data_IF_811864409464
#
_entry.id   IF_811864409464
#
_cell.length_a   1.000
_cell.length_b   1.000
_cell.length_c   1.000
_cell.angle_alpha   90.00
_cell.angle_beta   90.00
_cell.angle_gamma   90.00
#
_symmetry.space_group_name_H-M   'P 1'
#
loop_
_entity.id
_entity.type
_entity.pdbx_description
1 polymer ?
#
# COMPACT_ATOMS: atom_id res chain seq x y z
N UNK A 1 2.31 -8.55 4.69
CA UNK A 1 2.28 -7.25 4.46
C UNK A 1 2.51 -6.73 6.68
N UNK A 2 2.20 -6.02 6.77
CA UNK A 2 2.34 -4.73 8.52
C UNK A 2 1.17 -5.42 8.98
N UNK A 3 1.95 -6.01 10.49
CA UNK A 3 0.92 -6.43 11.18
C UNK A 3 1.53 -5.81 12.65
N UNK A 4 1.05 -5.02 13.63
CA UNK A 4 1.19 -4.82 14.69
C UNK A 4 0.54 -5.45 15.90
N UNK A 5 1.46 -5.80 16.91
CA UNK A 5 1.25 -6.97 18.05
C UNK A 5 1.20 -6.19 19.50
N UNK A 6 1.16 -4.90 19.77
CA UNK A 6 1.16 -4.22 20.80
C UNK A 6 2.39 -3.87 21.30
N UNK A 7 3.78 -4.59 20.84
CA UNK A 7 5.20 -4.35 20.56
C UNK A 7 5.73 -3.90 20.04
N UNK A 8 5.55 -4.05 18.81
CA UNK A 8 6.05 -3.39 17.45
C UNK A 8 5.03 -3.94 16.10
N UNK A 9 5.94 -3.74 14.87
CA UNK A 9 5.13 -3.91 13.34
C UNK A 9 5.93 -5.15 12.67
N UNK A 10 5.37 -6.03 12.57
CA UNK A 10 6.46 -7.58 12.20
C UNK A 10 5.53 -6.56 10.34
N UNK A 11 6.43 -6.75 9.74
CA UNK A 11 6.45 -6.49 7.96
C UNK A 11 6.73 -7.91 7.18
N UNK A 12 6.24 -8.07 6.50
CA UNK A 12 6.73 -9.21 5.67
C UNK A 12 5.73 -8.61 3.99
N UNK A 13 7.03 -9.42 3.23
CA UNK A 13 6.35 -8.89 1.88
C UNK A 13 6.81 -10.22 0.83
N UNK A 14 5.93 -10.92 0.21
CA UNK A 14 6.11 -11.83 -0.83
C UNK A 14 7.00 -11.23 -2.26
N UNK A 15 7.89 -11.79 -2.66
CA UNK A 15 9.02 -11.58 -3.56
C UNK A 15 10.31 -12.49 -4.12
N UNK A 16 9.20 -13.70 -4.90
CA UNK A 16 10.53 -14.32 -4.91
C UNK A 16 12.09 -14.30 -6.36
N UNK A 17 11.85 -13.64 -6.79
CA UNK A 17 12.63 -12.82 -7.52
C UNK A 17 13.51 -11.48 -7.18
N UNK A 18 12.92 -11.11 -6.17
CA UNK A 18 13.92 -9.78 -5.61
C UNK A 18 15.09 -10.45 -4.56
N UNK A 19 16.02 -9.13 -5.04
CA UNK A 19 17.45 -9.64 -4.14
C UNK A 19 17.92 -8.51 -3.10
N UNK A 20 17.03 -7.69 -3.09
CA UNK A 20 16.79 -7.05 -1.61
C UNK A 20 15.52 -6.13 -1.50
N UNK A 21 15.09 -6.13 -0.90
CA UNK A 21 13.51 -5.36 -0.10
C UNK A 21 13.73 -4.61 0.85
N UNK A 22 13.61 -3.25 0.50
CA UNK A 22 13.84 -2.06 1.45
C UNK A 22 12.34 -1.55 1.83
N UNK A 23 11.80 -1.49 3.74
CA UNK A 23 11.29 -0.81 3.84
C UNK A 23 11.69 0.53 4.22
N UNK A 24 11.04 1.48 3.41
CA UNK A 24 11.17 2.83 3.37
C UNK A 24 9.97 3.42 4.70
N UNK A 25 10.25 4.01 5.58
CA UNK A 25 9.59 4.90 6.46
C UNK A 25 9.37 6.41 6.00
N UNK A 26 8.44 6.74 6.83
CA UNK A 26 7.81 8.28 6.49
C UNK A 26 7.92 8.82 7.73
N UNK A 27 7.84 10.20 7.42
CA UNK A 27 7.08 11.34 8.42
C UNK A 27 5.59 10.93 8.88
N UNK A 28 4.73 11.93 9.70
CA UNK A 28 3.57 11.50 10.13
C UNK A 28 3.08 12.18 8.65
N UNK A 29 3.69 13.44 8.04
CA UNK A 29 2.68 13.56 6.95
C UNK A 29 3.03 12.72 5.70
N UNK A 30 3.90 11.97 5.53
CA UNK A 30 4.19 11.10 4.59
C UNK A 30 4.50 11.68 3.35
N UNK A 31 5.76 12.60 3.54
CA UNK A 31 5.89 13.60 2.59
C UNK A 31 7.51 13.23 2.39
N UNK A 32 7.90 13.08 3.61
CA UNK A 32 9.58 13.50 4.28
C UNK A 32 9.80 11.90 4.50
N UNK A 33 10.63 10.72 3.67
CA UNK A 33 11.33 9.38 3.96
C UNK A 33 12.30 9.84 5.02
N UNK A 34 11.95 9.02 6.20
CA UNK A 34 13.00 9.67 7.30
C UNK A 34 13.71 8.09 7.32
N UNK A 35 13.67 7.34 7.03
CA UNK A 35 14.85 5.72 7.09
C UNK A 35 14.34 4.54 5.98
N UNK A 36 15.53 4.09 5.82
CA UNK A 36 15.32 2.89 5.03
C UNK A 36 15.94 1.77 5.61
N UNK A 37 15.09 0.43 5.96
CA UNK A 37 15.89 -0.58 6.27
C UNK A 37 15.68 -1.55 5.33
N UNK A 38 16.63 -2.84 5.10
CA UNK A 38 16.84 -3.71 4.32
C UNK A 38 15.78 -4.82 5.31
N UNK A 39 14.92 -5.67 4.59
CA UNK A 39 14.79 -6.43 5.46
C UNK A 39 15.36 -7.41 5.54
N UNK A 40 15.87 -8.16 6.72
CA UNK A 40 16.73 -8.89 7.01
C UNK A 40 16.32 -10.67 6.47
N UNK A 41 15.33 -11.17 6.67
CA UNK A 41 15.30 -12.48 6.76
C UNK A 41 14.48 -12.59 4.99
N UNK A 42 14.55 -13.51 4.94
CA UNK A 42 13.95 -14.29 3.60
C UNK A 42 13.71 -16.03 3.79
N UNK A 43 12.19 -15.92 4.04
CA UNK A 43 11.43 -17.17 4.08
C UNK A 43 10.99 -18.12 3.20
N UNK A 44 10.69 -19.05 2.46
CA UNK A 44 9.67 -19.39 1.29
C UNK A 44 9.72 -18.02 0.49
N UNK A 45 10.35 -17.38 -0.32
CA UNK A 45 9.95 -16.42 -0.98
C UNK A 45 9.42 -14.90 -0.15
N UNK A 46 9.25 -14.76 0.98
CA UNK A 46 9.03 -14.11 2.15
C UNK A 46 10.03 -13.02 2.64
N UNK A 47 10.00 -12.08 2.57
CA UNK A 47 10.87 -11.44 2.83
C UNK A 47 10.67 -10.54 4.11
N UNK A 48 10.89 -10.82 5.15
CA UNK A 48 10.15 -10.24 6.68
C UNK A 48 10.88 -9.50 7.38
N UNK A 49 10.91 -8.76 8.62
CA UNK A 49 11.52 -8.04 9.54
C UNK A 49 10.45 -7.39 10.58
N UNK A 50 10.66 -7.35 11.79
CA UNK A 50 10.51 -7.03 12.69
C UNK A 50 10.97 -5.10 13.02
N UNK A 51 9.98 -4.40 12.95
CA UNK A 51 10.41 -2.80 13.70
C UNK A 51 9.95 -2.93 14.96
N UNK A 52 10.61 -2.88 16.03
CA UNK A 52 10.02 -3.01 17.55
C UNK A 52 9.53 -1.48 17.52
N UNK A 53 8.95 -1.32 18.57
CA UNK A 53 8.30 0.29 18.99
C UNK A 53 7.36 0.85 17.95
N UNK A 54 7.50 0.54 16.46
CA UNK A 54 6.69 0.64 15.26
C UNK A 54 5.15 0.60 16.30
N UNK A 55 3.82 1.95 15.60
CA UNK A 55 3.17 1.82 16.02
C UNK A 55 1.54 2.32 14.71
N UNK A 56 0.56 1.66 15.17
CA UNK A 56 -0.47 2.48 14.38
C UNK A 56 -0.43 3.39 14.14
N UNK A 57 -0.22 3.48 12.80
CA UNK A 57 -0.12 5.75 12.23
C UNK A 57 1.41 5.23 11.64
N UNK A 58 2.14 4.35 11.81
CA UNK A 58 3.39 4.61 11.05
C UNK A 58 3.07 4.81 9.76
N UNK A 59 3.56 5.43 8.71
CA UNK A 59 3.41 5.56 7.30
C UNK A 59 4.69 4.65 6.74
N UNK A 60 4.69 3.85 5.79
CA UNK A 60 5.78 3.05 5.31
C UNK A 60 5.42 2.75 3.59
N UNK A 61 6.53 2.46 2.97
CA UNK A 61 6.32 1.47 1.77
C UNK A 61 7.73 1.20 1.19
N UNK A 62 7.51 -0.03 0.18
CA UNK A 62 8.79 -0.60 -0.02
C UNK A 62 9.56 -0.26 -1.50
N UNK A 63 10.58 -0.80 -1.06
CA UNK A 63 11.69 -0.14 -2.31
C UNK A 63 12.71 -1.67 -2.94
N UNK A 64 12.20 -2.55 -3.85
CA UNK A 64 12.47 -3.64 -4.53
C UNK A 64 13.25 -3.46 -5.54
N UNK A 65 14.46 -4.57 -5.62
CA UNK A 65 15.72 -4.40 -6.30
C UNK A 65 15.50 -5.95 -6.77
N UNK A 66 16.39 -6.24 -7.78
CA UNK A 66 16.07 -7.44 -8.85
C UNK A 66 16.66 -7.06 -10.34
N UNK A 67 16.66 -7.69 -10.87
CA UNK A 67 16.79 -7.91 -12.41
C UNK A 67 15.99 -6.76 -13.35
N UNK A 68 16.56 -6.14 -14.07
CA UNK A 68 15.50 -5.29 -14.94
C UNK A 68 15.90 -5.99 -16.35
N UNK A 69 15.56 -7.12 -16.52
CA UNK A 69 15.55 -7.67 -18.03
C UNK A 69 14.11 -8.01 -18.23
N UNK A 70 13.30 -6.55 -19.31
CA UNK A 70 12.26 -6.38 -19.75
C UNK A 70 11.70 -7.79 -20.63
N UNK A 71 12.45 -8.07 -21.54
CA UNK A 71 12.70 -9.43 -22.45
C UNK A 71 12.24 -10.70 -21.82
N UNK A 72 13.01 -10.68 -20.48
CA UNK A 72 12.68 -12.11 -19.56
C UNK A 72 11.14 -11.92 -18.84
N UNK A 73 10.66 -10.58 -18.77
CA UNK A 73 9.66 -10.22 -17.37
C UNK A 73 9.94 -9.58 -16.21
N UNK A 74 11.23 -9.70 -16.08
CA UNK A 74 11.86 -9.14 -14.61
C UNK A 74 12.00 -7.26 -15.42
N UNK A 75 11.34 -6.52 -13.52
CA UNK A 75 11.26 -4.91 -14.16
C UNK A 75 11.54 -4.72 -13.17
N UNK A 76 12.04 -4.98 -12.04
CA UNK A 76 12.70 -4.47 -10.92
C UNK A 76 13.37 -2.94 -10.50
N UNK A 77 12.51 -2.38 -10.38
CA UNK A 77 13.07 -0.46 -10.06
C UNK A 77 13.29 -0.19 -8.53
N UNK A 78 14.16 -0.08 -7.74
CA UNK A 78 14.11 0.56 -6.38
C UNK A 78 14.07 1.98 -6.37
N UNK A 79 13.68 2.66 -7.89
CA UNK A 79 13.63 4.33 -7.78
C UNK A 79 12.48 4.31 -7.48
N UNK A 80 11.66 3.07 -7.93
CA UNK A 80 10.14 3.27 -7.82
C UNK A 80 9.75 2.86 -6.52
N UNK A 81 9.05 4.26 -5.24
CA UNK A 81 8.80 3.56 -4.50
C UNK A 81 7.01 2.70 -4.18
N UNK A 82 6.94 1.79 -3.92
CA UNK A 82 5.93 0.65 -4.41
C UNK A 82 4.91 0.25 -3.20
N UNK A 83 3.48 0.20 -3.13
CA UNK A 83 2.66 0.01 -2.12
C UNK A 83 2.84 -1.82 -1.55
N UNK A 84 2.36 -1.87 -0.63
CA UNK A 84 2.46 -3.29 0.41
C UNK A 84 1.16 -3.39 -0.23
N UNK A 85 1.00 -4.84 -1.33
CA UNK A 85 -0.05 -5.26 -1.34
C UNK A 85 -0.62 -5.66 -0.81
N UNK A 86 -0.69 -5.83 0.63
CA UNK A 86 -1.38 -6.57 1.60
C UNK A 86 -1.58 -5.08 2.83
N UNK A 87 -1.17 -3.84 2.68
CA UNK A 87 -1.58 -2.78 3.04
C UNK A 87 -3.37 -2.98 3.03
N UNK A 88 -3.68 -2.11 4.40
CA UNK A 88 -4.82 -2.14 5.11
C UNK A 88 -5.46 -0.63 4.69
N UNK A 89 -4.40 0.01 5.16
CA UNK A 89 -4.71 1.83 4.68
C UNK A 89 -4.10 2.27 3.79
N UNK A 90 -3.97 3.60 2.90
CA UNK A 90 -3.34 3.73 1.88
C UNK A 90 -3.81 5.83 2.51
N UNK A 91 -2.39 6.27 2.26
CA UNK A 91 -2.24 7.72 2.44
C UNK A 91 -1.62 8.65 1.23
N UNK A 92 -2.43 9.66 1.31
CA UNK A 92 -1.88 11.26 0.20
C UNK A 92 -2.73 10.65 -0.86
N UNK A 93 -2.29 11.45 -2.11
CA UNK A 93 -2.80 10.81 -3.43
C UNK A 93 -1.73 10.66 -4.16
N UNK A 94 -2.21 10.49 -5.32
CA UNK A 94 -1.51 10.17 -6.49
C UNK A 94 -1.21 11.75 -7.49
N UNK A 95 -0.24 12.12 -7.34
CA UNK A 95 0.31 13.26 -8.86
C UNK A 95 0.64 12.43 -9.97
N UNK A 96 -0.14 12.17 -11.01
CA UNK A 96 0.28 11.84 -12.52
C UNK A 96 1.62 12.58 -12.71
N UNK A 97 2.55 11.90 -12.67
CA UNK A 97 4.18 12.47 -13.09
C UNK A 97 5.09 10.88 -13.84
N UNK A 98 5.74 11.32 -14.69
CA UNK A 98 6.29 10.30 -15.92
C UNK A 98 7.62 10.02 -14.61
N UNK A 99 7.84 10.40 -13.25
CA UNK A 99 8.76 9.60 -12.94
C UNK A 99 7.69 8.34 -11.71
N UNK A 100 6.34 8.12 -11.99
CA UNK A 100 5.70 6.77 -11.57
C UNK A 100 6.21 5.52 -12.49
N UNK A 101 6.54 5.63 -13.62
CA UNK A 101 6.80 4.74 -15.03
C UNK A 101 8.22 4.40 -14.14
N UNK A 102 8.40 2.97 -14.44
CA UNK A 102 9.37 2.26 -14.15
C UNK A 102 10.76 2.08 -15.56
N UNK A 103 9.91 3.01 -16.51
CA UNK A 103 10.96 2.94 -17.48
C UNK A 103 10.62 4.79 -18.57
N UNK A 104 11.80 5.26 -19.28
CA UNK A 104 11.59 6.72 -19.50
C UNK A 104 10.50 6.57 -20.51
N UNK A 105 9.28 6.79 -20.03
CA UNK A 105 8.07 7.30 -20.39
C UNK A 105 7.87 7.74 -21.67
N UNK A 106 9.15 9.15 -21.50
CA UNK A 106 8.47 10.19 -22.79
C UNK A 106 9.32 9.28 -24.45
N UNK A 107 10.25 8.14 -24.27
CA UNK A 107 10.65 7.05 -25.17
C UNK A 107 9.75 6.36 -25.94
N UNK A 108 8.78 6.12 -25.53
CA UNK A 108 7.49 5.28 -26.48
C UNK A 108 8.14 3.69 -25.75
N UNK A 109 9.75 3.56 -25.28
CA UNK A 109 10.20 2.07 -25.02
C UNK A 109 10.31 1.87 -23.65
N UNK A 110 9.17 1.26 -23.61
CA UNK A 110 8.81 -0.01 -22.09
C UNK A 110 10.31 -0.77 -21.58
N UNK A 111 11.29 -1.09 -22.44
CA UNK A 111 12.42 -1.54 -22.19
C UNK A 111 13.61 -0.63 -21.34
N UNK A 112 13.57 0.62 -21.66
CA UNK A 112 14.52 1.85 -21.28
C UNK A 112 14.03 1.77 -19.14
N UNK A 113 15.05 2.04 -18.78
CA UNK A 113 15.24 1.98 -17.61
C UNK A 113 15.12 3.51 -16.88
N UNK A 114 14.05 3.61 -16.13
CA UNK A 114 13.94 5.01 -15.39
C UNK A 114 14.69 5.42 -13.97
N UNK A 115 15.79 6.48 -13.82
CA UNK A 115 16.38 6.60 -12.56
C UNK A 115 15.56 7.47 -11.12
N UNK A 116 14.62 8.14 -12.32
CA UNK A 116 13.73 9.25 -11.37
C UNK A 116 13.06 8.20 -9.73
N UNK A 117 13.26 9.17 -9.01
CA UNK A 117 12.25 8.80 -7.93
C UNK A 117 10.99 9.05 -7.38
N UNK A 118 10.47 7.67 -7.38
CA UNK A 118 8.30 8.21 -7.61
C UNK A 118 8.04 8.17 -6.22
N UNK A 119 8.84 8.63 -4.86
CA UNK A 119 8.40 8.89 -4.04
C UNK A 119 7.50 9.94 -3.72
N UNK A 120 7.74 11.07 -4.38
CA UNK A 120 6.86 12.40 -4.48
C UNK A 120 5.66 12.11 -4.77
N UNK A 121 5.40 11.14 -5.36
CA UNK A 121 4.28 11.23 -6.52
C UNK A 121 3.10 10.43 -6.32
N UNK A 122 3.75 9.33 -5.56
CA UNK A 122 2.72 8.13 -5.16
C UNK A 122 2.09 8.40 -3.74
N UNK A 123 1.09 7.06 -3.50
CA UNK A 123 0.44 6.96 -1.80
C UNK A 123 1.61 6.32 -1.42
N UNK A 124 1.22 6.36 0.01
CA UNK A 124 1.65 5.55 0.97
C UNK A 124 1.11 4.58 1.54
N UNK A 125 1.44 3.59 2.20
CA UNK A 125 0.80 2.32 3.17
C UNK A 125 0.93 2.93 4.57
N UNK A 126 -0.36 2.34 5.56
CA UNK A 126 0.15 3.44 6.53
C UNK A 126 -0.60 2.10 7.79
N UNK A 127 0.03 1.78 8.67
CA UNK A 127 -0.17 0.80 9.78
C UNK A 127 -1.42 0.96 10.01
N UNK A 128 -2.26 0.05 10.80
CA UNK A 128 -3.62 0.42 11.13
C UNK A 128 -3.27 -0.81 12.56
N UNK A 129 -4.50 -0.15 13.70
CA UNK A 129 -5.08 -0.59 14.85
C UNK A 129 -6.00 -1.77 13.97
N UNK A 130 -6.14 -3.30 13.98
CA UNK A 130 -7.60 -3.85 13.80
C UNK A 130 -8.22 -3.78 14.73
N UNK A 131 -7.80 -3.99 16.02
CA UNK A 131 -8.94 -3.69 16.61
C UNK A 131 -10.06 -2.59 16.68
N UNK A 132 -11.78 -3.14 16.94
CA UNK A 132 -13.18 -2.70 16.67
C UNK A 132 -13.93 -3.34 17.30
N UNK A 133 -14.16 -2.49 18.03
CA UNK A 133 -15.71 -2.47 19.35
C UNK A 133 -17.06 -2.99 18.45
N UNK A 134 -17.77 -4.17 17.42
CA UNK A 134 -18.81 -4.79 16.91
C UNK A 134 -19.92 -4.28 17.94
N UNK A 135 -19.73 -4.58 19.77
CA UNK A 135 -20.94 -4.33 20.30
C UNK A 135 -21.88 -5.84 19.65
N UNK A 136 -22.77 -4.94 19.64
CA UNK A 136 -24.03 -6.57 19.34
C UNK A 136 -24.44 -6.57 17.91
N UNK A 137 -23.18 -5.89 17.15
CA UNK A 137 -23.71 -6.13 15.50
C UNK A 137 -23.66 -7.84 15.30
N UNK A 138 -24.22 -8.58 14.64
CA UNK A 138 -25.13 -9.54 14.02
C UNK A 138 -25.10 -9.91 12.87
N UNK A 139 -24.76 -11.46 11.71
CA UNK A 139 -25.24 -11.37 10.74
C UNK A 139 -26.39 -12.02 10.64
N UNK A 140 -27.23 -10.78 9.79
CA UNK A 140 -28.50 -10.78 9.27
C UNK A 140 -29.07 -12.36 9.04
N UNK A 141 -27.71 -12.75 8.05
CA UNK A 141 -28.37 -14.36 7.83
C UNK A 141 -29.46 -14.20 6.75
N UNK A 142 -30.09 -13.73 5.71
CA UNK A 142 -31.14 -13.87 5.40
C UNK A 142 -31.13 -14.43 4.11
N UNK A 143 -31.76 -15.63 3.81
CA UNK A 143 -32.05 -16.69 3.37
C UNK A 143 -32.08 -16.63 1.82
N UNK A 144 -31.60 -17.29 1.11
CA UNK A 144 -31.51 -16.89 -0.20
C UNK A 144 -32.69 -16.56 -1.13
N UNK A 145 -33.94 -17.23 -1.10
CA UNK A 145 -34.86 -17.25 -1.59
C UNK A 145 -35.87 -16.19 -1.51
N UNK A 146 -35.38 -14.98 0.34
CA UNK A 146 -35.75 -14.17 0.21
C UNK A 146 -35.17 -13.07 0.16
N UNK A 147 -33.54 -12.91 -0.46
CA UNK A 147 -32.88 -12.50 -0.98
C UNK A 147 -33.35 -11.10 -2.08
N UNK A 148 -33.20 -9.67 -1.70
CA UNK A 148 -33.19 -8.85 -2.92
C UNK A 148 -32.08 -7.90 -2.84
N UNK A 149 -31.74 -7.84 -3.87
CA UNK A 149 -30.04 -6.95 -3.79
C UNK A 149 -30.63 -5.40 -4.15
N UNK A 150 -29.46 -4.58 -3.52
CA UNK A 150 -29.61 -3.11 -4.08
C UNK A 150 -28.46 -2.46 -4.45
N UNK A 151 -28.05 -2.37 -5.82
CA UNK A 151 -26.55 -1.82 -6.17
C UNK A 151 -27.09 -0.45 -5.89
N UNK A 152 -25.85 -0.05 -4.44
CA UNK A 152 -25.65 1.34 -4.77
C UNK A 152 -23.94 2.06 -4.65
N UNK A 153 -23.78 3.41 -5.38
CA UNK A 153 -22.93 3.64 -5.22
C UNK A 153 -22.44 4.91 -4.16
N UNK A 154 -21.92 4.33 -2.96
CA UNK A 154 -21.42 5.19 -1.79
C UNK A 154 -21.90 6.39 -1.95
N UNK A 155 -21.01 7.33 -2.72
CA UNK A 155 -20.86 8.69 -3.20
C UNK A 155 -22.26 9.45 -3.23
N UNK A 156 -22.85 8.76 -4.67
CA UNK A 156 -23.89 9.01 -5.37
C UNK A 156 -25.40 8.75 -4.89
N UNK A 157 -25.68 8.01 -3.39
CA UNK A 157 -26.06 7.64 -2.76
C UNK A 157 -26.94 8.99 -2.19
N UNK A 158 -26.06 9.40 -1.12
CA UNK A 158 -25.93 10.30 0.15
C UNK A 158 -25.52 11.85 -0.82
N UNK A 159 -24.91 11.93 -1.66
CA UNK A 159 -24.12 13.31 -1.93
C UNK A 159 -25.23 14.63 -2.74
N UNK A 160 -26.37 14.05 -2.69
CA UNK A 160 -27.77 15.31 -3.03
C UNK A 160 -28.60 14.99 -1.81
N UNK A 161 -28.35 14.06 -0.58
CA UNK A 161 -29.68 13.83 0.52
C UNK A 161 -29.99 15.12 1.22
N UNK A 162 -30.64 15.69 1.61
CA UNK A 162 -30.97 16.86 2.02
C UNK A 162 -30.77 16.33 3.43
N UNK A 163 -31.29 15.10 4.09
CA UNK A 163 -31.05 14.43 5.31
C UNK A 163 -29.68 14.47 6.10
N UNK A 164 -28.95 14.13 5.35
CA UNK A 164 -27.67 13.51 5.79
C UNK A 164 -26.76 15.19 6.11
N UNK A 165 -25.93 15.26 6.85
CA UNK A 165 -25.35 16.55 6.87
C UNK A 165 -24.10 16.58 6.15
N UNK A 166 -24.18 17.91 5.12
CA UNK A 166 -23.26 18.51 4.21
C UNK A 166 -21.53 18.04 4.45
N UNK A 167 -21.16 17.95 5.85
CA UNK A 167 -19.89 17.37 5.65
C UNK A 167 -19.68 15.98 5.59
N UNK A 168 -20.65 15.20 5.75
CA UNK A 168 -20.87 14.10 4.83
C UNK A 168 -21.00 13.20 3.75
N UNK A 169 -21.72 14.47 3.02
CA UNK A 169 -22.31 14.43 1.64
C UNK A 169 -21.06 14.02 0.95
#
# INVERSE_FOLDING_TARGET
>A
GATWDGLGVNFALFSAHATKVELCLFDDSGETEIERIALPEYTDEVWHGYLPDARPGTIYAYRVHGPYEPEAGHRFNPNKLLLDPYAKALVGSVTWNPALFGYVMESGDDTTFDTRDSAPFTRKCRVIDPAFTWGRDQKPNVPWDKTVFYETHVKGFTKLHPAVPERLR
#
